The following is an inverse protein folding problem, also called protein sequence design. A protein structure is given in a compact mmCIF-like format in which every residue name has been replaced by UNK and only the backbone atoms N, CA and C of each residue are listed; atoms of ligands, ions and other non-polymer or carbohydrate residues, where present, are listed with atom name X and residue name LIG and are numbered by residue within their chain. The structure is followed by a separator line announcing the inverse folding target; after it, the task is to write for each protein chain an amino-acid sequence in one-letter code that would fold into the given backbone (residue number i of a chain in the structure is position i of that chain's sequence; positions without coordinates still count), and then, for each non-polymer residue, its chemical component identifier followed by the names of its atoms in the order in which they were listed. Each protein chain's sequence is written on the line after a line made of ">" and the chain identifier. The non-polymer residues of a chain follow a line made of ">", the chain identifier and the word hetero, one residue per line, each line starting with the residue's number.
data_IF_369848966515
#
_entry.id   IF_369848966515
#
_cell.length_a   1.000
_cell.length_b   1.000
_cell.length_c   1.000
_cell.angle_alpha   90.00
_cell.angle_beta   90.00
_cell.angle_gamma   90.00
#
_symmetry.space_group_name_H-M   'P 1'
#
loop_
_entity.id
_entity.type
_entity.pdbx_description
1 polymer ?
#
# COMPACT_ATOMS: atom_id res chain seq x y z
N UNK A 1 -27.92 -20.01 12.59
CA UNK A 1 -26.97 -18.81 12.69
C UNK A 1 -26.03 -18.34 13.12
N UNK A 2 -25.04 -18.76 13.19
CA UNK A 2 -23.81 -17.67 13.81
C UNK A 2 -23.55 -16.78 13.55
N UNK A 3 -23.93 -15.49 13.72
CA UNK A 3 -23.26 -14.00 13.33
C UNK A 3 -22.11 -14.02 13.16
N UNK A 4 -21.38 -14.15 11.38
CA UNK A 4 -20.63 -13.86 11.38
C UNK A 4 -19.42 -12.66 11.93
N UNK A 5 -18.39 -12.84 12.56
CA UNK A 5 -17.92 -11.77 13.23
C UNK A 5 -17.64 -10.46 12.05
N UNK A 6 -17.73 -9.69 12.00
CA UNK A 6 -16.89 -8.99 10.89
C UNK A 6 -15.92 -8.45 10.83
N UNK A 7 -15.09 -8.86 10.07
CA UNK A 7 -13.67 -9.84 9.40
C UNK A 7 -13.08 -7.68 8.78
N UNK A 8 -12.45 -7.64 10.51
CA UNK A 8 -11.92 -6.43 10.17
C UNK A 8 -10.30 -6.66 9.71
N UNK A 9 -10.47 -7.70 8.81
CA UNK A 9 -8.92 -7.61 8.23
C UNK A 9 -8.92 -6.68 6.84
N UNK A 10 -7.70 -6.45 6.85
CA UNK A 10 -7.87 -5.60 5.21
C UNK A 10 -8.14 -7.36 3.84
N UNK A 11 -9.23 -6.41 2.96
CA UNK A 11 -9.54 -7.48 2.18
C UNK A 11 -8.30 -7.95 1.21
N UNK A 12 -9.03 -9.28 1.12
CA UNK A 12 -8.22 -10.22 -0.11
C UNK A 12 -8.16 -9.47 -1.47
N UNK A 13 -9.34 -9.03 -1.62
CA UNK A 13 -9.79 -8.42 -2.80
C UNK A 13 -8.69 -6.91 -3.18
N UNK A 14 -8.15 -6.42 -2.23
CA UNK A 14 -7.40 -5.07 -2.72
C UNK A 14 -5.83 -5.33 -1.90
N UNK A 15 -5.60 -6.52 -1.81
CA UNK A 15 -4.50 -7.13 -1.81
C UNK A 15 -3.57 -7.35 -2.94
N UNK A 16 -2.77 -6.62 -3.09
CA UNK A 16 -1.36 -7.14 -4.67
C UNK A 16 -1.16 -8.55 -4.08
N UNK A 17 -1.38 -9.24 -4.76
CA UNK A 17 -0.55 -10.66 -4.67
C UNK A 17 0.26 -10.88 -5.39
N UNK A 18 1.51 -12.11 -5.19
CA UNK A 18 2.21 -12.69 -5.95
C UNK A 18 3.07 -12.19 -6.29
N UNK A 19 5.18 -12.02 -6.33
CA UNK A 19 6.05 -11.98 -6.76
C UNK A 19 5.76 -11.16 -8.40
N UNK A 20 4.97 -11.89 -9.00
CA UNK A 20 4.86 -11.45 -10.91
C UNK A 20 4.10 -9.94 -10.56
N UNK A 21 3.14 -10.21 -9.58
CA UNK A 21 2.51 -8.86 -9.89
C UNK A 21 3.42 -6.86 -9.38
N UNK A 22 4.17 -7.95 -8.13
CA UNK A 22 4.75 -6.90 -7.26
C UNK A 22 5.95 -6.63 -8.59
N UNK A 23 6.86 -7.43 -9.22
CA UNK A 23 7.46 -6.74 -10.26
C UNK A 23 6.96 -5.93 -11.37
N UNK A 24 6.22 -6.33 -11.93
CA UNK A 24 5.23 -6.00 -12.83
C UNK A 24 5.07 -4.05 -11.90
N UNK A 25 4.64 -3.91 -11.60
CA UNK A 25 4.62 -2.71 -10.71
C UNK A 25 5.51 -1.96 -10.72
N UNK A 26 6.99 -2.80 -10.11
CA UNK A 26 8.13 -1.76 -9.27
C UNK A 26 9.00 -1.74 -10.87
N UNK A 27 8.49 -2.91 -11.56
CA UNK A 27 9.73 -2.58 -12.94
C UNK A 27 9.36 -2.10 -14.19
N UNK A 28 7.33 -2.30 -14.17
CA UNK A 28 7.17 -1.98 -15.38
C UNK A 28 7.30 -0.12 -15.69
N UNK A 29 7.86 0.27 -16.91
CA UNK A 29 7.84 1.43 -17.81
C UNK A 29 6.76 2.63 -17.50
N UNK A 30 5.54 1.99 -17.86
CA UNK A 30 4.33 2.92 -17.26
C UNK A 30 4.29 2.66 -16.03
N UNK A 31 4.60 2.24 -15.05
CA UNK A 31 4.38 2.63 -13.61
C UNK A 31 4.80 4.10 -13.43
N UNK A 32 3.43 5.02 -12.84
CA UNK A 32 4.20 6.19 -12.35
C UNK A 32 5.02 6.27 -10.71
N UNK A 33 5.89 6.98 -10.83
CA UNK A 33 6.26 7.17 -9.14
C UNK A 33 6.23 8.26 -8.71
N UNK A 34 5.50 8.18 -7.42
CA UNK A 34 5.75 9.29 -6.39
C UNK A 34 6.59 8.89 -5.62
N UNK A 35 7.31 10.06 -5.35
CA UNK A 35 8.70 9.84 -3.87
C UNK A 35 8.39 11.04 -3.09
N UNK A 36 8.06 10.32 -1.54
CA UNK A 36 7.45 11.28 -0.10
C UNK A 36 8.81 11.31 0.44
N UNK A 37 8.93 11.57 1.31
CA UNK A 37 10.05 11.69 2.58
C UNK A 37 10.33 10.56 2.99
N UNK A 38 9.32 9.76 3.40
CA UNK A 38 9.32 8.24 4.29
C UNK A 38 8.79 6.84 3.04
N UNK A 39 7.94 7.37 2.79
CA UNK A 39 8.27 5.96 1.14
C UNK A 39 7.61 6.80 0.01
N UNK A 40 8.12 5.70 -0.82
CA UNK A 40 7.55 5.80 -2.35
C UNK A 40 6.40 5.12 -2.74
N UNK A 41 5.58 5.41 -3.58
CA UNK A 41 4.29 4.87 -4.14
C UNK A 41 4.72 4.54 -5.68
N UNK A 42 4.89 2.66 -5.86
CA UNK A 42 4.95 2.70 -7.44
C UNK A 42 3.85 2.29 -8.19
N UNK A 43 2.49 2.97 -8.79
CA UNK A 43 1.57 2.76 -8.90
C UNK A 43 1.30 2.70 -10.82
N UNK A 44 0.09 1.62 -10.79
CA UNK A 44 -0.05 0.86 -12.50
C UNK A 44 -0.76 0.89 -12.53
N UNK A 45 -1.48 1.32 -13.59
CA UNK A 45 -3.00 0.97 -13.87
C UNK A 45 -3.00 -0.26 -13.97
N UNK A 46 -4.47 -0.56 -13.70
CA UNK A 46 -4.88 -2.02 -13.64
C UNK A 46 -5.72 -2.34 -14.74
N UNK A 47 -5.21 -3.52 -15.90
CA UNK A 47 -6.11 -3.30 -17.10
C UNK A 47 -7.32 -3.74 -17.27
N UNK A 48 -8.25 -3.43 -16.48
CA UNK A 48 -9.48 -4.08 -16.59
C UNK A 48 -10.05 -3.07 -15.79
N UNK A 49 -10.97 -2.38 -16.43
CA UNK A 49 -12.01 -1.34 -16.52
C UNK A 49 -13.13 -1.22 -15.13
N UNK A 50 -12.85 -2.41 -14.39
CA UNK A 50 -13.46 -2.67 -13.04
C UNK A 50 -12.92 -3.06 -11.90
N UNK A 51 -11.43 -3.27 -11.98
CA UNK A 51 -10.80 -3.99 -10.57
C UNK A 51 -10.61 -2.94 -9.80
N UNK A 52 -10.66 -3.47 -8.40
CA UNK A 52 -10.28 -2.75 -6.92
C UNK A 52 -9.29 -2.66 -6.92
N UNK A 53 -8.51 -1.26 -6.46
CA UNK A 53 -7.32 -0.71 -6.05
C UNK A 53 -6.78 -2.02 -4.95
N UNK A 54 -5.64 -2.32 -5.32
CA UNK A 54 -4.78 -3.27 -5.09
C UNK A 54 -3.43 -2.95 -4.54
N UNK A 55 -3.01 -3.29 -3.31
CA UNK A 55 -1.99 -2.47 -2.34
C UNK A 55 -1.10 -3.72 -2.22
N UNK A 56 0.11 -3.16 -2.44
CA UNK A 56 1.23 -4.06 -2.10
C UNK A 56 2.18 -3.24 -1.05
N UNK A 57 2.48 -3.54 0.45
CA UNK A 57 3.76 -2.98 1.13
C UNK A 57 5.00 -3.99 0.80
N UNK A 58 5.54 -3.31 1.17
CA UNK A 58 7.45 -3.34 0.68
C UNK A 58 8.20 -2.95 1.59
N UNK A 59 8.71 -3.09 3.01
CA UNK A 59 9.51 -2.39 3.71
C UNK A 59 11.13 -3.06 3.52
N UNK A 60 11.76 -1.79 3.44
CA UNK A 60 12.99 -2.40 3.60
C UNK A 60 13.52 -2.87 4.87
N UNK A 61 14.67 -3.85 4.59
CA UNK A 61 15.24 -4.41 5.89
C UNK A 61 15.91 -3.19 6.36
N UNK A 62 16.38 -1.64 5.58
CA UNK A 62 17.22 -0.94 6.30
C UNK A 62 16.42 0.15 7.34
N UNK A 63 15.33 -0.48 6.87
CA UNK A 63 13.67 0.49 7.77
C UNK A 63 13.90 -0.50 9.24
N UNK A 64 13.98 -1.43 9.44
CA UNK A 64 14.88 -2.26 11.11
C UNK A 64 14.41 -3.31 11.11
N UNK A 65 14.26 -3.74 12.88
CA UNK A 65 14.45 -5.45 13.01
C UNK A 65 13.20 -5.23 12.06
N UNK A 66 12.47 -7.13 12.43
CA UNK A 66 11.18 -7.72 11.89
C UNK A 66 9.89 -7.17 12.72
N UNK A 67 10.15 -6.69 13.93
CA UNK A 67 9.25 -6.19 14.89
C UNK A 67 8.62 -4.86 14.28
N UNK A 68 9.30 -3.70 13.72
CA UNK A 68 9.41 -2.65 13.39
C UNK A 68 8.77 -2.38 12.01
N UNK A 69 9.51 -3.57 11.10
CA UNK A 69 8.89 -3.79 9.52
C UNK A 69 7.70 -4.09 9.98
N UNK A 70 6.92 -5.28 11.12
CA UNK A 70 5.57 -5.91 10.96
C UNK A 70 4.87 -4.73 11.93
N UNK A 71 5.07 -3.99 12.08
CA UNK A 71 4.84 -3.15 12.36
C UNK A 71 4.03 -1.74 11.33
N UNK A 72 4.75 -1.06 10.81
CA UNK A 72 5.05 -0.05 9.61
C UNK A 72 3.88 -0.99 8.97
N UNK A 73 3.92 -1.76 8.56
CA UNK A 73 2.79 -3.02 7.16
C UNK A 73 1.39 -3.16 8.09
N UNK A 74 1.28 -3.42 9.59
CA UNK A 74 0.39 -3.47 10.35
C UNK A 74 -0.45 -1.97 9.92
N UNK A 75 0.47 -0.81 10.65
CA UNK A 75 -0.03 0.84 10.38
C UNK A 75 -1.01 1.09 8.99
N UNK A 76 0.16 0.93 8.10
CA UNK A 76 -0.52 1.22 6.54
C UNK A 76 -1.38 0.26 6.46
N UNK A 77 -1.80 -0.86 6.47
CA UNK A 77 -2.97 -1.35 6.60
C UNK A 77 -3.74 -1.21 6.82
N UNK A 78 -4.01 -0.74 8.32
CA UNK A 78 -5.16 -0.07 8.94
C UNK A 78 -5.49 1.28 8.80
N UNK A 79 -4.57 1.98 8.52
CA UNK A 79 -5.07 3.39 7.68
C UNK A 79 -5.56 3.13 6.34
N UNK A 80 -5.42 2.08 5.51
CA UNK A 80 -5.70 2.01 4.29
C UNK A 80 -6.85 1.26 4.17
N UNK A 81 -7.23 0.62 5.53
CA UNK A 81 -8.62 -0.19 5.84
C UNK A 81 -9.81 0.79 6.09
N UNK A 82 -9.63 2.30 7.09
CA UNK A 82 -10.23 3.17 7.35
C UNK A 82 -10.42 4.15 6.19
N UNK A 83 -9.67 4.37 5.42
CA UNK A 83 -10.07 5.52 4.23
C UNK A 83 -10.06 4.66 3.12
N UNK A 84 -10.71 4.25 2.33
CA UNK A 84 -11.58 3.44 1.71
C UNK A 84 -11.23 4.57 0.54
N UNK A 85 -12.24 5.45 1.22
CA UNK A 85 -12.73 6.79 -0.04
C UNK A 85 -12.05 7.27 -0.91
N UNK A 86 -10.52 7.51 -0.15
CA UNK A 86 -9.48 7.84 -0.66
C UNK A 86 -8.64 6.77 -1.96
N UNK A 87 -8.99 5.80 -2.39
CA UNK A 87 -8.47 4.67 -3.07
C UNK A 87 -8.15 5.61 -4.15
N UNK A 88 -7.29 5.11 -5.40
CA UNK A 88 -7.41 5.64 -6.10
C UNK A 88 -7.89 4.56 -7.21
N UNK A 89 -9.04 4.76 -8.28
CA UNK A 89 -9.62 3.40 -8.78
C UNK A 89 -9.08 2.89 -10.07
N UNK A 90 -9.45 1.04 -9.97
CA UNK A 90 -8.66 0.80 -10.81
C UNK A 90 -6.80 0.76 -10.70
N UNK A 91 -6.24 0.97 -9.95
CA UNK A 91 -5.01 0.74 -9.79
C UNK A 91 -4.38 0.28 -8.85
N UNK A 92 -3.39 -0.70 -9.41
CA UNK A 92 -1.94 -1.11 -8.63
C UNK A 92 -1.04 -0.53 -7.95
N UNK A 93 -1.08 -0.13 -6.46
CA UNK A 93 -0.40 0.47 -5.69
C UNK A 93 0.39 -0.10 -5.03
N UNK A 94 2.07 0.06 -4.87
CA UNK A 94 3.29 -0.64 -4.71
C UNK A 94 3.98 0.47 -3.42
N UNK A 95 3.23 0.58 -2.11
CA UNK A 95 4.28 1.11 -1.04
C UNK A 95 5.48 0.41 -0.97
N UNK A 96 6.72 1.48 -0.90
CA UNK A 96 7.59 1.59 -0.60
C UNK A 96 8.28 1.97 0.61
N UNK A 97 8.74 1.27 1.52
CA UNK A 97 8.82 2.09 2.96
C UNK A 97 11.23 1.48 2.66
N UNK A 98 11.70 2.72 1.97
CA UNK A 98 13.47 2.64 2.50
C UNK A 98 14.45 2.62 3.53
N UNK A 99 13.68 3.38 4.08
CA UNK A 99 14.48 3.96 5.09
C UNK A 99 14.08 3.74 6.19
N UNK A 100 14.80 4.11 7.69
CA UNK A 100 14.13 4.06 9.11
C UNK A 100 12.73 5.01 9.19
N UNK A 101 11.42 4.75 9.47
CA UNK A 101 10.79 5.60 10.26
C UNK A 101 10.55 6.18 11.80
N UNK A 102 10.91 7.36 11.43
CA UNK A 102 11.04 8.20 12.91
C UNK A 102 9.79 8.56 13.61
N UNK A 103 8.90 8.83 12.47
CA UNK A 103 7.27 9.25 12.55
C UNK A 103 6.75 8.76 12.10
N UNK A 104 5.58 8.26 12.57
CA UNK A 104 4.53 7.37 11.89
C UNK A 104 3.02 7.68 11.90
N UNK A 105 2.99 8.95 12.40
CA UNK A 105 1.96 9.88 12.14
C UNK A 105 2.24 10.21 10.68
N UNK A 106 3.19 11.03 10.35
CA UNK A 106 3.85 11.74 9.39
C UNK A 106 3.63 11.03 8.09
N UNK A 107 4.49 9.61 8.40
CA UNK A 107 4.40 8.76 7.34
C UNK A 107 2.82 8.41 7.19
N UNK A 108 1.66 8.93 7.84
CA UNK A 108 0.55 8.22 7.21
C UNK A 108 0.19 9.05 6.59
N UNK A 109 0.43 10.30 7.17
CA UNK A 109 -0.43 11.70 6.72
C UNK A 109 0.25 11.81 4.81
N UNK A 110 1.74 11.76 5.22
CA UNK A 110 2.44 11.70 3.73
C UNK A 110 1.63 10.57 2.97
N UNK A 111 1.14 9.44 3.17
CA UNK A 111 0.83 8.38 2.18
C UNK A 111 -0.87 8.59 1.85
N UNK A 112 -1.23 9.13 2.66
CA UNK A 112 -2.89 10.00 2.40
C UNK A 112 -2.53 10.85 1.46
N UNK A 113 -1.83 12.00 1.65
CA UNK A 113 -1.61 12.92 0.44
C UNK A 113 -1.09 12.75 -0.73
N UNK A 114 -0.28 11.69 -0.63
CA UNK A 114 0.14 10.98 -1.97
C UNK A 114 -0.87 9.85 -2.21
N UNK A 115 -1.98 9.33 -2.20
CA UNK A 115 -3.12 8.65 -2.46
C UNK A 115 -4.00 9.56 -3.03
N UNK A 116 -4.29 10.73 -2.24
CA UNK A 116 -5.30 11.81 -3.12
C UNK A 116 -4.43 12.29 -4.36
N UNK A 117 -3.59 12.29 -4.35
CA UNK A 117 -2.92 13.40 -5.83
C UNK A 117 -2.73 12.20 -6.59
N UNK A 118 -3.22 11.17 -6.88
CA UNK A 118 -3.05 9.63 -7.74
C UNK A 118 -3.95 9.93 -8.70
#
# INVERSE_FOLDING_TARGET
>A
MSPTRPNNSFPRANRLHGRTNFLAVITGRASKRLRGRWCELVVAQTGESESQTEFGISVSRKAGNAVRRNRLKRIIREHLRTHKGSWPANKMVVIRIKWTVDDEAGLLAELEDMLVTL
#
